data_IF_530854804646
#
_entry.id   IF_530854804646
#
_cell.length_a   1.000
_cell.length_b   1.000
_cell.length_c   1.000
_cell.angle_alpha   90.00
_cell.angle_beta   90.00
_cell.angle_gamma   90.00
#
_symmetry.space_group_name_H-M   'P 1'
#
loop_
_entity.id
_entity.type
_entity.pdbx_description
1 polymer ?
#
# COMPACT_ATOMS: atom_id res chain seq x y z
N UNK A 1 -1.09 -15.61 -20.71
CA UNK A 1 -0.66 -15.53 -19.53
C UNK A 1 0.02 -14.34 -19.23
N UNK A 2 -0.67 -13.02 -19.32
CA UNK A 2 0.24 -12.17 -18.65
C UNK A 2 0.88 -11.79 -17.27
N UNK A 3 2.55 -12.16 -17.44
CA UNK A 3 3.38 -11.65 -15.92
C UNK A 3 2.71 -10.62 -15.31
N UNK A 4 2.51 -10.69 -13.84
CA UNK A 4 2.37 -9.01 -13.32
C UNK A 4 3.73 -8.52 -13.33
N UNK A 5 4.24 -7.43 -13.72
CA UNK A 5 5.44 -6.66 -13.65
C UNK A 5 6.34 -6.87 -12.42
N UNK A 6 5.44 -6.64 -11.41
CA UNK A 6 6.75 -7.48 -10.48
C UNK A 6 6.04 -8.57 -9.30
N UNK A 7 6.56 -8.72 -8.12
CA UNK A 7 5.62 -9.20 -7.36
C UNK A 7 5.82 -8.77 -5.50
N UNK A 8 5.22 -9.14 -4.84
CA UNK A 8 5.52 -8.25 -3.94
C UNK A 8 6.79 -8.79 -2.81
N UNK A 9 7.56 -9.68 -3.36
CA UNK A 9 8.95 -10.25 -2.66
C UNK A 9 10.12 -9.16 -3.54
N UNK A 10 9.71 -7.98 -4.90
CA UNK A 10 10.20 -7.51 -5.04
C UNK A 10 10.29 -5.97 -4.36
N UNK A 11 9.47 -5.89 -3.86
CA UNK A 11 8.99 -4.99 -2.72
C UNK A 11 10.11 -4.93 -1.54
N UNK A 12 10.99 -4.10 -1.64
CA UNK A 12 12.10 -4.15 -0.04
C UNK A 12 11.86 -3.98 0.99
N UNK A 13 12.41 -4.91 1.49
CA UNK A 13 12.66 -4.93 3.60
C UNK A 13 13.48 -3.67 3.79
N UNK A 14 12.76 -2.91 4.38
CA UNK A 14 13.39 -1.59 4.64
C UNK A 14 13.49 -1.90 6.64
N UNK A 15 14.61 -1.39 7.24
CA UNK A 15 14.74 -0.74 8.64
C UNK A 15 14.53 0.22 8.86
N UNK A 16 13.38 0.80 9.45
CA UNK A 16 13.13 2.18 9.84
C UNK A 16 14.69 2.82 10.31
N UNK A 17 14.75 4.28 10.28
CA UNK A 17 16.12 4.51 11.51
C UNK A 17 15.17 5.21 12.14
N UNK A 18 13.93 5.41 12.85
CA UNK A 18 13.37 6.08 13.79
C UNK A 18 11.59 5.21 13.96
N UNK A 19 11.46 4.24 13.14
CA UNK A 19 10.17 3.76 13.28
C UNK A 19 9.81 2.56 14.55
N UNK A 20 10.20 3.01 15.58
CA UNK A 20 10.25 2.70 16.86
C UNK A 20 9.25 3.95 17.54
N UNK A 21 7.73 4.24 16.62
CA UNK A 21 6.77 4.93 17.64
C UNK A 21 6.22 5.13 16.18
N UNK A 22 4.50 5.91 16.52
CA UNK A 22 3.59 6.30 15.62
C UNK A 22 3.41 7.42 15.20
N UNK A 23 4.39 8.28 14.90
CA UNK A 23 5.07 9.05 14.43
C UNK A 23 4.77 8.79 12.59
N UNK A 24 4.09 9.45 11.59
CA UNK A 24 4.31 9.46 10.34
C UNK A 24 4.27 10.83 10.19
N UNK A 25 4.98 11.13 8.74
CA UNK A 25 5.96 10.49 8.36
C UNK A 25 7.12 9.90 8.96
N UNK A 26 7.76 8.81 8.14
CA UNK A 26 9.16 8.54 9.14
C UNK A 26 9.93 8.44 7.37
N UNK A 27 11.43 9.05 8.14
CA UNK A 27 12.54 8.85 6.97
C UNK A 27 12.83 6.82 7.21
N UNK A 28 13.36 6.86 6.11
CA UNK A 28 13.85 5.54 5.90
C UNK A 28 14.71 5.42 5.26
N UNK A 29 15.52 4.72 6.35
CA UNK A 29 17.32 5.05 5.97
C UNK A 29 17.52 4.64 4.35
N UNK A 30 16.75 4.42 3.33
CA UNK A 30 17.17 3.89 1.86
C UNK A 30 17.14 5.62 1.60
N UNK A 31 18.29 5.77 0.86
CA UNK A 31 18.78 7.10 0.16
C UNK A 31 18.38 8.54 0.53
N UNK A 32 17.50 8.98 2.16
CA UNK A 32 16.89 10.11 2.27
C UNK A 32 15.79 10.21 1.63
N UNK A 33 14.83 9.45 1.32
CA UNK A 33 13.65 9.75 0.65
C UNK A 33 12.73 9.47 1.83
N UNK A 34 11.45 10.17 2.09
CA UNK A 34 10.44 10.27 3.11
C UNK A 34 9.22 8.74 2.97
N UNK A 35 8.59 8.43 3.75
CA UNK A 35 7.82 7.49 3.58
C UNK A 35 6.69 7.76 4.64
N UNK A 36 5.35 7.39 4.27
CA UNK A 36 4.48 7.62 5.40
C UNK A 36 3.71 5.74 5.60
N UNK A 37 3.55 5.44 6.73
CA UNK A 37 2.79 4.37 6.92
C UNK A 37 1.04 4.27 5.95
N UNK A 38 1.24 3.14 5.83
CA UNK A 38 -0.19 3.27 4.38
C UNK A 38 -1.19 2.19 5.34
N UNK A 39 -2.44 2.01 5.54
CA UNK A 39 -3.35 1.48 5.74
C UNK A 39 -2.72 0.14 5.75
N UNK A 40 -3.91 -0.66 6.03
CA UNK A 40 -3.43 -2.64 6.13
C UNK A 40 -4.51 -3.25 4.90
N UNK A 41 -6.09 -2.57 4.87
CA UNK A 41 -7.44 -2.49 4.06
C UNK A 41 -6.11 -3.23 2.72
N UNK A 42 -7.45 -4.21 2.20
CA UNK A 42 -7.24 -4.26 0.38
C UNK A 42 -7.20 -3.38 -0.35
N UNK A 43 -7.56 -2.13 -0.43
CA UNK A 43 -7.65 -1.09 -0.74
C UNK A 43 -6.50 -0.53 -0.71
N UNK A 44 -5.61 -0.26 0.39
CA UNK A 44 -4.31 0.47 0.91
C UNK A 44 -3.31 -0.22 -0.06
N UNK A 45 -3.32 -1.67 0.33
CA UNK A 45 -2.37 -2.67 0.12
C UNK A 45 -2.41 -2.48 -2.39
N UNK A 46 -3.69 -2.00 -2.64
CA UNK A 46 -3.76 -1.84 -4.13
C UNK A 46 -2.57 -1.02 -4.68
N UNK A 47 -2.77 0.16 -3.20
CA UNK A 47 -2.09 1.52 -3.75
C UNK A 47 -0.36 0.80 -3.53
N UNK A 48 0.18 0.25 -2.78
CA UNK A 48 1.38 -0.05 -2.45
C UNK A 48 1.82 -0.56 -3.65
N UNK A 49 1.28 -1.97 -3.93
CA UNK A 49 1.35 -2.70 -5.38
C UNK A 49 1.40 -2.06 -6.44
N UNK A 50 0.58 -0.85 -6.82
CA UNK A 50 0.96 0.37 -8.07
C UNK A 50 1.86 0.70 -8.25
N UNK A 51 2.34 1.22 -6.74
CA UNK A 51 3.54 2.14 -6.42
C UNK A 51 4.60 1.46 -6.21
N UNK A 52 4.63 -0.06 -6.86
CA UNK A 52 5.71 -0.64 -7.30
C UNK A 52 6.90 -0.66 -6.21
N UNK A 53 7.96 -1.75 -6.01
CA UNK A 53 9.12 -1.82 -5.56
C UNK A 53 10.10 -0.52 -5.09
N UNK A 54 9.90 0.59 -5.94
CA UNK A 54 10.77 1.48 -6.22
C UNK A 54 10.21 2.98 -4.97
N UNK A 55 8.83 2.62 -4.83
CA UNK A 55 8.53 3.65 -4.09
C UNK A 55 7.49 3.03 -3.02
N UNK A 56 7.08 1.76 -3.03
CA UNK A 56 7.07 0.77 -1.43
C UNK A 56 8.06 0.40 -0.65
N UNK A 57 7.68 0.60 0.74
CA UNK A 57 8.61 -0.63 1.09
C UNK A 57 8.15 -1.44 2.31
N UNK A 58 8.53 -2.25 3.03
CA UNK A 58 7.60 -3.35 3.49
C UNK A 58 8.99 -3.79 5.25
N UNK A 59 8.23 -3.27 6.24
CA UNK A 59 8.90 -3.46 7.59
C UNK A 59 8.24 -4.97 8.30
N UNK A 60 8.79 -4.88 8.89
CA UNK A 60 8.45 -6.29 9.75
C UNK A 60 7.39 -5.39 10.96
N UNK A 61 6.76 -6.29 10.84
CA UNK A 61 5.31 -5.86 12.07
C UNK A 61 5.88 -5.82 13.67
N UNK A 62 5.09 -5.38 14.30
CA UNK A 62 5.29 -5.21 15.61
C UNK A 62 5.00 -6.87 16.06
N UNK A 63 5.98 -6.99 17.37
CA UNK A 63 5.38 -8.95 17.61
C UNK A 63 4.17 -8.06 18.77
N UNK A 64 3.03 -8.62 17.85
CA UNK A 64 1.46 -8.67 18.79
C UNK A 64 1.18 -9.85 19.91
N UNK A 65 0.53 -9.33 21.28
CA UNK A 65 0.30 -10.39 21.91
C UNK A 65 -0.90 -11.41 20.68
N UNK A 66 -1.04 -12.93 21.50
CA UNK A 66 -1.94 -14.00 20.32
C UNK A 66 -3.28 -13.67 20.19
N UNK A 67 -3.83 -12.89 20.77
CA UNK A 67 -5.74 -12.00 20.80
C UNK A 67 -5.32 -10.98 19.55
N UNK A 68 -4.19 -10.72 19.65
CA UNK A 68 -4.46 -9.22 18.76
C UNK A 68 -3.22 -9.94 17.15
N UNK A 69 -3.04 -11.29 17.59
CA UNK A 69 -2.59 -12.00 16.54
C UNK A 69 -3.38 -12.54 15.61
N UNK A 70 -4.39 -13.46 16.00
CA UNK A 70 -5.51 -13.16 15.55
C UNK A 70 -6.25 -12.15 15.12
N UNK A 71 -6.60 -11.47 15.47
CA UNK A 71 -7.43 -10.17 14.69
C UNK A 71 -6.21 -10.07 13.24
N UNK A 72 -5.36 -9.59 13.57
CA UNK A 72 -4.61 -9.42 12.68
C UNK A 72 -4.53 -10.23 11.63
N UNK A 73 -4.55 -11.58 11.80
CA UNK A 73 -4.96 -12.24 10.54
C UNK A 73 -6.45 -12.37 9.97
N UNK A 74 -7.35 -12.27 10.75
CA UNK A 74 -8.36 -11.55 9.39
C UNK A 74 -8.30 -10.32 9.24
N UNK A 75 -7.79 -9.37 9.40
CA UNK A 75 -7.56 -8.00 8.67
C UNK A 75 -6.37 -8.70 7.28
N UNK A 76 -5.63 -9.28 7.31
CA UNK A 76 -4.54 -9.57 6.31
C UNK A 76 -5.67 -10.88 5.60
N UNK A 77 -6.28 -11.54 6.21
CA UNK A 77 -6.95 -12.24 5.18
C UNK A 77 -8.04 -11.53 4.31
N UNK A 78 -8.87 -10.50 5.04
CA UNK A 78 -9.89 -9.57 4.34
C UNK A 78 -9.01 -8.92 3.22
N UNK A 79 -7.87 -8.54 3.45
CA UNK A 79 -7.00 -7.22 2.44
C UNK A 79 -6.40 -8.44 1.44
N UNK A 80 -6.22 -9.39 1.75
CA UNK A 80 -5.64 -10.59 0.61
C UNK A 80 -7.25 -11.06 -0.52
N UNK A 81 -8.56 -11.36 0.43
CA UNK A 81 -9.35 -11.42 -0.44
C UNK A 81 -9.64 -9.81 -1.75
N UNK A 82 -9.67 -9.31 -1.15
CA UNK A 82 -9.46 -7.99 -2.12
C UNK A 82 -8.90 -7.53 -3.27
N UNK A 83 -7.34 -8.06 -2.97
CA UNK A 83 -6.36 -8.24 -3.28
C UNK A 83 -6.21 -9.24 -4.86
N UNK A 84 -7.28 -9.85 -4.09
CA UNK A 84 -7.69 -11.56 -5.27
C UNK A 84 -8.66 -10.50 -6.46
N UNK A 85 -9.87 -9.75 -5.47
CA UNK A 85 -10.49 -9.37 -6.59
C UNK A 85 -10.01 -8.69 -8.10
N UNK A 86 -9.05 -7.70 -6.76
CA UNK A 86 -8.83 -6.41 -7.87
C UNK A 86 -7.49 -6.87 -8.94
N UNK A 87 -7.55 -8.71 -8.96
CA UNK A 87 -6.56 -9.49 -9.65
C UNK A 87 -4.95 -9.22 -9.05
N UNK A 88 -4.69 -8.99 -7.58
CA UNK A 88 -3.34 -9.07 -7.49
C UNK A 88 -3.11 -9.69 -6.83
N UNK A 89 -1.89 -10.07 -6.70
CA UNK A 89 -1.12 -11.59 -5.95
C UNK A 89 -1.49 -11.53 -4.23
N UNK A 90 -1.49 -11.88 -3.39
CA UNK A 90 -1.76 -12.15 -2.16
C UNK A 90 -0.77 -11.78 -1.31
N UNK A 91 -0.80 -10.73 -0.40
CA UNK A 91 0.29 -10.08 -0.06
C UNK A 91 1.28 -10.91 1.05
N UNK A 92 2.60 -10.83 1.49
CA UNK A 92 2.98 -11.63 2.43
C UNK A 92 2.29 -10.67 3.78
N UNK A 93 2.59 -11.50 4.70
CA UNK A 93 1.59 -11.56 5.92
C UNK A 93 3.09 -10.45 7.10
N UNK A 94 2.57 -10.08 8.40
CA UNK A 94 3.58 -9.97 8.97
C UNK A 94 3.95 -8.45 8.98
N UNK A 95 3.52 -7.52 7.90
CA UNK A 95 4.28 -6.95 7.56
C UNK A 95 3.72 -5.34 7.35
N UNK A 96 4.62 -3.99 7.97
CA UNK A 96 3.91 -3.01 7.66
C UNK A 96 4.13 -1.95 6.79
N UNK A 97 3.68 -1.59 5.72
CA UNK A 97 4.26 -1.38 4.37
C UNK A 97 3.59 0.44 4.51
N UNK A 98 4.59 0.77 3.96
CA UNK A 98 4.40 2.48 3.42
C UNK A 98 5.08 2.54 2.51
N UNK A 99 4.56 4.30 1.85
CA UNK A 99 4.33 4.99 0.86
C UNK A 99 5.72 5.84 0.78
N UNK A 100 6.41 5.84 -0.71
CA UNK A 100 7.28 7.14 -0.48
C UNK A 100 6.27 8.39 -1.15
N UNK A 101 6.86 9.21 -0.42
CA UNK A 101 6.29 10.93 -0.45
C UNK A 101 7.64 11.68 -1.82
N UNK A 102 7.23 11.48 -3.02
CA UNK A 102 7.85 12.70 -3.42
C UNK A 102 8.34 14.27 -2.91
N UNK A 103 9.53 14.91 -3.16
CA UNK A 103 9.39 15.75 -3.02
C UNK A 103 8.20 17.07 -3.37
N UNK A 104 7.89 17.73 -2.61
CA UNK A 104 6.42 18.62 -2.79
C UNK A 104 5.61 18.22 -3.21
N UNK A 105 4.80 16.74 -2.59
CA UNK A 105 3.94 16.24 -2.80
C UNK A 105 3.73 15.55 -1.44
N UNK A 106 1.76 15.71 -1.15
CA UNK A 106 1.76 15.19 0.09
C UNK A 106 0.70 13.78 -0.09
N UNK A 107 0.69 12.79 0.80
CA UNK A 107 -0.35 11.82 0.85
C UNK A 107 -1.45 12.17 0.82
N UNK A 108 -2.04 13.37 1.27
CA UNK A 108 -3.19 13.64 1.57
C UNK A 108 -3.58 14.07 -0.25
N UNK A 109 -2.84 14.43 -0.99
CA UNK A 109 -3.01 14.90 -2.03
C UNK A 109 -3.18 13.19 -3.09
N UNK A 110 -1.99 12.59 -2.91
CA UNK A 110 -2.58 10.97 -3.25
C UNK A 110 -4.25 10.44 -2.85
N UNK A 111 -4.29 10.57 -2.12
CA UNK A 111 -5.78 10.35 -1.56
C UNK A 111 -6.76 11.23 -2.21
N UNK A 112 -6.44 12.04 -3.11
CA UNK A 112 -8.02 13.36 -3.45
C UNK A 112 -7.51 12.72 -4.89
N UNK A 113 -6.29 12.32 -5.39
CA UNK A 113 -6.41 11.75 -6.16
C UNK A 113 -7.11 10.25 -7.18
N UNK A 114 -6.97 9.66 -6.16
CA UNK A 114 -7.45 8.40 -6.25
C UNK A 114 -9.25 8.71 -6.04
N UNK A 115 -9.23 9.47 -5.15
CA UNK A 115 -11.05 9.61 -4.66
C UNK A 115 -11.70 10.55 -6.36
N UNK A 116 -10.77 11.07 -7.08
CA UNK A 116 -11.30 12.17 -8.37
C UNK A 116 -11.60 11.11 -8.73
N UNK A 117 -10.49 9.72 -9.14
CA UNK A 117 -10.68 8.74 -10.51
C UNK A 117 -11.74 7.89 -9.92
N UNK A 118 -11.54 7.45 -8.56
CA UNK A 118 -13.11 6.98 -7.69
C UNK A 118 -14.57 7.06 -8.21
N UNK A 119 -14.80 8.35 -8.60
CA UNK A 119 -16.02 9.32 -8.49
C UNK A 119 -16.44 9.19 -9.89
N UNK A 120 -15.28 9.00 -10.97
CA UNK A 120 -15.27 8.72 -11.93
C UNK A 120 -15.91 7.33 -12.65
N UNK A 121 -16.20 6.03 -11.90
CA UNK A 121 -16.47 4.77 -11.80
C UNK A 121 -17.72 4.73 -12.38
N UNK A 122 -18.61 3.60 -13.10
CA UNK A 122 -19.83 3.72 -13.01
C UNK A 122 -20.35 2.87 -11.61
N UNK A 123 -21.49 3.51 -11.08
CA UNK A 123 -22.21 2.91 -9.47
C UNK A 123 -21.63 3.05 -8.47
N UNK A 124 -22.54 2.81 -7.61
CA UNK A 124 -22.20 3.55 -6.17
C UNK A 124 -21.36 2.44 -5.39
N UNK A 125 -21.16 1.84 -5.45
CA UNK A 125 -19.91 0.53 -4.56
C UNK A 125 -19.12 -0.41 -5.84
N UNK A 126 -18.66 0.54 -6.53
CA UNK A 126 -17.53 -0.13 -7.67
C UNK A 126 -16.76 -1.53 -7.36
N UNK A 127 -16.34 -2.14 -8.11
CA UNK A 127 -15.95 -3.75 -7.75
C UNK A 127 -14.41 -3.25 -7.72
N UNK A 128 -13.16 -4.12 -6.67
CA UNK A 128 -11.99 -3.88 -6.40
C UNK A 128 -11.34 -4.00 -7.85
N UNK A 129 -11.67 -4.56 -8.94
CA UNK A 129 -11.13 -4.15 -10.25
C UNK A 129 -11.05 -3.13 -10.85
N UNK A 130 -11.64 -2.59 -10.45
CA UNK A 130 -12.28 -1.16 -11.31
C UNK A 130 -11.78 -0.17 -10.70
N UNK A 131 -11.80 -0.19 -9.09
CA UNK A 131 -11.24 0.45 -7.78
C UNK A 131 -9.62 0.44 -8.59
N UNK A 132 -9.01 -0.82 -8.25
CA UNK A 132 -7.65 -1.05 -8.63
C UNK A 132 -6.97 -0.42 -10.20
N UNK A 133 -8.09 -0.11 -10.68
CA UNK A 133 -7.79 0.84 -12.28
C UNK A 133 -7.89 2.30 -12.07
N UNK A 134 -8.72 2.58 -11.02
CA UNK A 134 -8.52 4.61 -10.96
C UNK A 134 -7.21 4.62 -9.76
N UNK A 135 -7.03 3.41 -8.76
CA UNK A 135 -5.63 3.35 -8.02
C UNK A 135 -5.05 3.44 -9.16
N UNK A 136 -4.59 2.59 -10.14
CA UNK A 136 -2.98 2.35 -10.99
C UNK A 136 -2.94 3.88 -11.62
N UNK A 137 -4.16 4.61 -12.70
CA UNK A 137 -3.79 5.58 -12.85
C UNK A 137 -3.41 7.08 -12.02
N UNK A 138 -4.15 7.15 -10.67
CA UNK A 138 -3.60 7.96 -10.20
C UNK A 138 -2.17 7.73 -9.57
N UNK A 139 -1.51 6.70 -9.00
CA UNK A 139 -0.72 6.16 -8.62
C UNK A 139 0.55 6.91 -9.64
N UNK A 140 0.86 6.41 -10.80
CA UNK A 140 1.22 6.77 -11.87
C UNK A 140 1.47 8.49 -12.03
N UNK A 141 0.41 8.92 -12.04
CA UNK A 141 0.40 10.96 -11.57
C UNK A 141 0.75 11.38 -11.06
N UNK A 142 1.12 10.54 -9.70
CA UNK A 142 1.59 10.53 -8.23
C UNK A 142 3.48 10.63 -8.26
N UNK A 143 4.03 9.48 -9.16
CA UNK A 143 5.07 9.46 -9.21
C UNK A 143 5.88 9.49 -10.15
N UNK A 144 5.00 10.23 -11.36
CA UNK A 144 5.57 10.89 -12.76
C UNK A 144 5.94 12.19 -12.62
#
# INVERSE_FOLDING_TARGET
MHRPPHTWSDVPLARPSSARGREVPVEIGQEGRTYARTGDSGWHMTVCWYAGPGHSVRVPGDPVPERAAADRAIVEEEANSYLADAGIPPRPPGFTWYLEIPPGRTLAGLWQLIDRHERELPGAAPHPRETATAIARAVAVFYA
#
